data_IF_141588418702
#
_entry.id   IF_141588418702
#
_cell.length_a   1.000
_cell.length_b   1.000
_cell.length_c   1.000
_cell.angle_alpha   90.00
_cell.angle_beta   90.00
_cell.angle_gamma   90.00
#
_symmetry.space_group_name_H-M   'P 1'
#
loop_
_entity.id
_entity.type
_entity.pdbx_description
1 polymer ?
#
# COMPACT_ATOMS: atom_id res chain seq x y z
N UNK A 1 34.23 57.62 -1.14
CA UNK A 1 33.59 57.05 -0.58
C UNK A 1 32.60 56.61 -1.31
N UNK A 2 32.10 55.36 -1.26
CA UNK A 2 32.17 54.17 -0.65
C UNK A 2 32.08 52.88 -1.42
N UNK A 3 32.67 51.43 -0.98
CA UNK A 3 32.58 50.69 -0.61
C UNK A 3 32.53 49.46 -1.84
N UNK A 4 33.47 49.36 -2.61
CA UNK A 4 33.01 47.98 -3.27
C UNK A 4 32.90 46.81 -2.39
N UNK A 5 31.63 45.86 -2.27
CA UNK A 5 31.66 44.97 -1.53
C UNK A 5 31.39 43.88 -2.51
N UNK A 6 32.49 42.86 -2.83
CA UNK A 6 32.28 41.71 -3.09
C UNK A 6 30.82 40.92 -2.61
N UNK A 7 30.10 40.28 -3.22
CA UNK A 7 29.02 39.02 -2.39
C UNK A 7 29.49 37.50 -2.99
N UNK A 8 29.79 37.46 -1.54
CA UNK A 8 30.18 36.09 -1.88
C UNK A 8 29.19 34.95 -2.59
N UNK A 9 29.69 34.17 -2.86
CA UNK A 9 29.20 33.15 -4.08
C UNK A 9 28.92 31.93 -2.91
N UNK A 10 27.30 31.68 -2.44
CA UNK A 10 27.27 30.94 -1.61
C UNK A 10 27.50 29.30 -2.61
N UNK A 11 28.54 28.25 -1.96
CA UNK A 11 28.89 27.35 -2.65
C UNK A 11 27.49 26.26 -1.78
N UNK A 12 26.69 26.30 -2.89
CA UNK A 12 25.04 24.96 -2.38
C UNK A 12 25.66 23.67 -2.42
N UNK A 13 26.48 23.45 -1.37
CA UNK A 13 26.78 21.70 -1.11
C UNK A 13 25.61 21.09 -1.02
N UNK A 14 24.99 20.81 -2.39
CA UNK A 14 24.06 19.19 -3.07
C UNK A 14 24.21 18.01 -2.29
N UNK A 15 24.45 18.07 -1.01
CA UNK A 15 24.57 16.75 0.01
C UNK A 15 23.92 15.90 -0.88
N UNK A 16 24.23 14.71 -1.84
CA UNK A 16 23.50 13.91 -2.12
C UNK A 16 22.38 12.69 -1.26
N UNK A 17 21.02 13.45 -2.08
CA UNK A 17 19.83 12.35 -1.62
C UNK A 17 20.17 11.18 -1.74
N UNK A 18 21.07 10.27 -0.91
CA UNK A 18 20.68 8.51 -1.04
C UNK A 18 19.36 7.97 -1.00
N UNK A 19 19.07 7.85 -2.58
CA UNK A 19 17.22 7.30 -2.16
C UNK A 19 17.25 6.00 -1.84
N UNK A 20 17.00 5.41 -0.62
CA UNK A 20 16.42 4.30 0.18
C UNK A 20 15.79 4.57 0.22
N UNK A 21 15.01 3.80 -0.99
CA UNK A 21 13.37 3.65 -1.34
C UNK A 21 12.68 3.46 0.38
N UNK A 22 12.10 4.31 1.26
CA UNK A 22 11.16 3.65 2.40
C UNK A 22 10.27 2.57 1.70
N UNK A 23 9.98 1.92 2.35
CA UNK A 23 9.14 0.67 2.61
C UNK A 23 8.35 1.23 3.01
N UNK A 24 6.86 0.92 2.13
CA UNK A 24 5.81 1.39 2.84
C UNK A 24 4.95 0.62 3.60
N UNK A 25 4.14 1.28 4.79
CA UNK A 25 3.59 0.22 5.57
C UNK A 25 2.16 -0.25 4.84
N UNK A 26 1.73 -0.96 6.19
CA UNK A 26 0.38 -1.71 5.46
C UNK A 26 -0.30 -0.81 5.32
N UNK A 27 -1.00 0.01 5.89
CA UNK A 27 -1.85 1.04 5.56
C UNK A 27 -1.51 1.87 4.36
N UNK A 28 -0.60 2.47 3.87
CA UNK A 28 0.09 3.12 2.58
C UNK A 28 -0.06 2.06 1.72
N UNK A 29 0.07 0.50 1.91
CA UNK A 29 0.25 -0.11 1.01
C UNK A 29 -1.20 -0.65 0.14
N UNK A 30 -2.54 -0.50 1.37
CA UNK A 30 -3.71 -0.68 1.60
C UNK A 30 -3.96 0.56 0.57
N UNK A 31 -3.76 1.58 0.54
CA UNK A 31 -4.50 2.53 0.11
C UNK A 31 -3.90 2.66 -1.26
N UNK A 32 -2.63 2.72 -1.94
CA UNK A 32 -1.81 2.58 -3.07
C UNK A 32 -1.86 1.89 -3.88
N UNK A 33 -2.40 0.31 -3.74
CA UNK A 33 -3.03 -0.70 -3.98
C UNK A 33 -4.24 -0.71 -4.68
N UNK A 34 -4.70 0.52 -4.35
CA UNK A 34 -6.68 0.94 -4.88
C UNK A 34 -7.22 -0.25 -3.40
N UNK A 35 -6.77 -0.96 -2.60
CA UNK A 35 -8.08 -1.95 -2.10
C UNK A 35 -9.47 -0.81 -1.41
N UNK A 36 -9.01 0.16 -0.87
CA UNK A 36 -10.35 0.82 -0.73
C UNK A 36 -11.45 1.29 -1.98
N UNK A 37 -11.48 1.52 -2.74
CA UNK A 37 -12.12 1.42 -3.49
C UNK A 37 -13.20 0.55 -3.59
N UNK A 38 -12.53 -0.84 -3.05
CA UNK A 38 -14.14 -1.76 -3.04
C UNK A 38 -14.68 -1.83 -1.22
N UNK A 39 -13.43 -1.96 -0.85
CA UNK A 39 -13.26 -2.78 1.00
C UNK A 39 -13.35 -1.54 1.62
N UNK A 40 -13.76 -0.22 1.64
CA UNK A 40 -13.50 1.27 2.16
C UNK A 40 -12.38 1.26 2.84
N UNK A 41 -12.21 2.55 3.30
CA UNK A 41 -10.75 3.09 3.66
C UNK A 41 -10.07 2.50 4.70
N UNK A 42 -10.59 1.32 5.48
CA UNK A 42 -9.86 0.79 6.74
C UNK A 42 -10.78 -0.55 6.60
N UNK A 43 -11.12 -1.02 5.26
CA UNK A 43 -11.58 -2.24 5.45
C UNK A 43 -13.04 -2.48 6.16
N UNK A 44 -13.71 -1.96 7.55
CA UNK A 44 -14.77 -2.05 8.14
C UNK A 44 -15.76 -2.04 7.05
N UNK A 45 -16.06 -0.27 6.55
CA UNK A 45 -17.37 -0.42 5.64
C UNK A 45 -17.06 -1.13 4.11
N UNK A 46 -17.82 -1.55 3.26
CA UNK A 46 -17.54 -1.56 2.05
C UNK A 46 -17.99 -0.82 1.06
N UNK A 47 -17.81 -0.37 -0.15
CA UNK A 47 -18.57 0.52 -0.84
C UNK A 47 -20.13 0.05 -1.37
N UNK A 48 -19.80 -0.97 -1.25
CA UNK A 48 -21.24 -1.93 -1.71
C UNK A 48 -21.38 -3.32 -0.52
N UNK A 49 -22.90 -3.53 -0.57
CA UNK A 49 -23.00 -4.69 0.38
C UNK A 49 -22.42 -6.58 0.04
N UNK A 50 -22.17 -6.34 -1.82
CA UNK A 50 -21.86 -7.63 -2.36
C UNK A 50 -20.03 -7.78 -1.80
N UNK A 51 -19.07 -7.11 -1.48
CA UNK A 51 -18.02 -6.77 -1.16
C UNK A 51 -18.09 -7.42 0.48
N UNK A 52 -17.16 -8.09 0.28
CA UNK A 52 -16.78 -8.41 2.09
C UNK A 52 -16.07 -6.82 2.91
N UNK A 53 -16.43 -7.11 4.11
CA UNK A 53 -15.76 -6.39 5.46
C UNK A 53 -14.47 -7.03 5.10
N UNK A 54 -13.35 -6.59 5.31
CA UNK A 54 -11.45 -7.30 5.59
C UNK A 54 -10.89 -6.72 7.17
N UNK A 55 -11.72 -5.75 7.38
CA UNK A 55 -11.19 -5.31 8.57
C UNK A 55 -10.93 -6.61 9.98
N UNK A 56 -9.90 -6.43 10.52
CA UNK A 56 -10.03 -7.29 11.89
C UNK A 56 -9.94 -8.58 11.86
N UNK A 57 -10.03 -9.10 10.17
CA UNK A 57 -9.85 -10.66 10.08
C UNK A 57 -8.41 -10.82 9.83
N UNK A 58 -8.32 -12.14 10.44
CA UNK A 58 -6.72 -12.84 10.72
C UNK A 58 -5.92 -12.68 9.92
N UNK A 59 -4.66 -12.33 10.47
CA UNK A 59 -3.55 -12.04 9.68
C UNK A 59 -3.25 -13.17 8.36
N UNK A 60 -2.85 -14.19 9.01
CA UNK A 60 -2.48 -15.25 8.26
C UNK A 60 -3.48 -15.87 7.43
N UNK A 61 -5.03 -16.01 7.75
CA UNK A 61 -6.16 -16.09 6.58
C UNK A 61 -5.92 -14.82 5.65
N UNK A 62 -5.73 -13.53 5.55
CA UNK A 62 -5.59 -12.76 4.89
C UNK A 62 -4.61 -12.79 4.18
N UNK A 63 -3.90 -13.38 4.71
CA UNK A 63 -2.39 -13.38 3.43
C UNK A 63 -2.66 -14.37 2.72
N UNK A 64 -3.30 -15.45 2.82
CA UNK A 64 -3.42 -16.84 2.27
C UNK A 64 -4.51 -16.20 1.44
N UNK A 65 -5.61 -15.43 1.56
CA UNK A 65 -6.40 -15.69 0.93
C UNK A 65 -5.76 -14.86 0.10
N UNK A 66 -5.05 -13.45 -0.32
CA UNK A 66 -4.31 -12.91 -0.96
C UNK A 66 -3.82 -13.72 -2.15
N UNK A 67 -2.44 -14.52 -1.24
CA UNK A 67 -1.99 -14.91 -2.42
C UNK A 67 -3.07 -16.32 -3.05
N UNK A 68 -4.35 -17.11 -2.62
CA UNK A 68 -4.87 -18.05 -3.14
C UNK A 68 -5.47 -17.24 -4.47
N UNK A 69 -5.83 -16.08 -4.62
CA UNK A 69 -6.87 -15.67 -5.87
C UNK A 69 -5.98 -14.68 -6.75
N UNK A 70 -5.01 -14.61 -6.30
CA UNK A 70 -3.89 -14.34 -6.96
C UNK A 70 -3.30 -15.16 -7.84
N UNK A 71 -2.63 -16.14 -7.36
CA UNK A 71 -2.03 -17.38 -8.07
C UNK A 71 -3.48 -18.43 -8.36
N UNK A 72 -4.54 -17.96 -8.52
CA UNK A 72 -5.97 -19.06 -9.06
C UNK A 72 -6.37 -19.80 -8.64
N UNK A 73 -5.70 -20.61 -7.25
CA UNK A 73 -6.26 -21.40 -6.46
C UNK A 73 -7.61 -21.34 -5.90
N UNK A 74 -8.17 -19.74 -5.62
CA UNK A 74 -9.39 -19.48 -5.24
C UNK A 74 -10.17 -18.69 -6.57
N UNK A 75 -11.20 -19.37 -6.89
CA UNK A 75 -12.00 -19.15 -8.34
C UNK A 75 -13.30 -18.71 -8.03
N UNK A 76 -13.73 -18.55 -6.92
CA UNK A 76 -15.25 -18.61 -6.23
C UNK A 76 -15.65 -16.67 -6.56
N UNK A 77 -17.19 -16.93 -6.90
CA UNK A 77 -17.79 -16.10 -6.70
C UNK A 77 -16.86 -14.28 -7.35
N UNK A 78 -16.79 -13.30 -6.14
CA UNK A 78 -15.79 -12.54 -7.10
C UNK A 78 -14.63 -12.39 -7.37
N UNK A 79 -14.14 -13.58 -6.96
CA UNK A 79 -12.51 -13.25 -6.94
C UNK A 79 -12.04 -13.29 -8.42
N UNK A 80 -12.65 -13.73 -9.11
CA UNK A 80 -12.71 -13.10 -10.88
C UNK A 80 -11.76 -11.41 -10.83
N UNK A 81 -12.63 -11.00 -10.01
CA UNK A 81 -12.63 -9.44 -10.17
C UNK A 81 -11.64 -8.87 -9.30
N UNK A 82 -11.33 -9.54 -7.93
CA UNK A 82 -10.22 -9.19 -6.71
C UNK A 82 -9.31 -9.81 -7.73
N UNK A 83 -8.82 -10.72 -8.44
CA UNK A 83 -7.61 -11.00 -9.53
C UNK A 83 -6.95 -10.09 -10.21
N UNK A 84 -7.26 -9.28 -10.76
CA UNK A 84 -7.38 -8.26 -11.52
C UNK A 84 -6.54 -7.39 -10.55
N UNK A 85 -6.96 -6.93 -9.31
CA UNK A 85 -6.55 -6.45 -8.42
C UNK A 85 -5.12 -6.40 -7.65
N UNK A 86 -5.14 -7.27 -7.30
CA UNK A 86 -3.96 -8.19 -6.83
C UNK A 86 -3.02 -8.49 -7.41
N UNK A 87 -2.87 -8.84 -8.65
CA UNK A 87 -2.19 -9.22 -10.09
C UNK A 87 -0.67 -8.87 -9.34
N UNK A 88 -0.54 -7.24 -9.21
CA UNK A 88 0.83 -6.91 -9.26
C UNK A 88 1.15 -6.75 -7.28
N UNK A 89 0.61 -7.22 -6.00
CA UNK A 89 0.82 -7.08 -4.64
C UNK A 89 1.67 -8.36 -4.71
N UNK A 90 2.56 -7.88 -4.62
CA UNK A 90 4.21 -8.76 -3.96
C UNK A 90 3.26 -9.28 -2.58
N UNK A 91 4.20 -10.77 -2.14
CA UNK A 91 4.18 -11.44 -0.99
C UNK A 91 4.88 -11.02 -0.19
N UNK A 92 6.08 -9.75 -0.14
CA UNK A 92 5.96 -8.22 0.89
C UNK A 92 5.04 -7.60 1.06
N UNK A 93 4.09 -7.06 0.53
CA UNK A 93 2.73 -5.81 0.21
C UNK A 93 2.00 -6.54 0.70
N UNK A 94 1.38 -8.03 0.74
CA UNK A 94 0.22 -8.86 1.37
C UNK A 94 0.75 -8.88 2.62
N UNK A 95 1.98 -9.43 3.45
CA UNK A 95 2.20 -9.64 4.71
C UNK A 95 2.19 -8.26 5.40
N UNK A 96 2.36 -7.39 4.64
CA UNK A 96 2.24 -5.62 5.60
C UNK A 96 0.71 -5.27 5.09
N UNK A 97 -0.09 -5.15 4.44
CA UNK A 97 -1.83 -5.36 4.03
C UNK A 97 -2.38 -6.22 4.89
N UNK A 98 -2.31 -7.53 4.83
CA UNK A 98 -2.66 -8.61 6.08
C UNK A 98 -2.70 -8.02 7.38
N UNK A 99 -0.98 -7.74 7.80
CA UNK A 99 -0.54 -7.00 9.12
C UNK A 99 -1.47 -6.21 9.73
N UNK A 100 -1.55 -4.77 8.60
CA UNK A 100 -2.55 -4.14 9.21
C UNK A 100 -4.04 -3.87 9.25
N UNK A 101 -4.81 -4.87 8.26
CA UNK A 101 -6.12 -4.95 7.71
C UNK A 101 -6.27 -6.13 9.65
N UNK A 102 -5.89 -7.21 9.93
CA UNK A 102 -5.44 -7.54 11.13
C UNK A 102 -5.79 -6.74 12.51
N UNK A 103 -5.00 -5.55 12.75
CA UNK A 103 -5.09 -4.56 13.68
C UNK A 103 -6.49 -3.51 13.43
N UNK A 104 -7.26 -3.54 12.44
CA UNK A 104 -7.89 -2.63 12.16
C UNK A 104 -9.77 -2.92 12.75
#
# INVERSE_FOLDING_TARGET
MRKLTTLTACAVLITGMSGAAIAADGASLYASKMCSTCHGADGKTPVMPSYPKVAGQNKDYTLQQIKDIRDGNRTNGLTAAMKGMIAGVTDSDAKKIAGWLASQ
#
